data_IF_618494152635
#
_entry.id   IF_618494152635
#
_cell.length_a   1.000
_cell.length_b   1.000
_cell.length_c   1.000
_cell.angle_alpha   90.00
_cell.angle_beta   90.00
_cell.angle_gamma   90.00
#
_symmetry.space_group_name_H-M   'P 1'
#
loop_
_entity.id
_entity.type
_entity.pdbx_description
1 polymer ?
#
# COMPACT_ATOMS: atom_id res chain seq x y z
N UNK A 1 7.76 20.72 12.18
CA UNK A 1 7.92 19.36 11.73
C UNK A 1 6.33 19.03 12.43
N UNK A 2 5.81 18.19 12.06
CA UNK A 2 4.54 17.59 12.46
C UNK A 2 4.31 15.91 12.74
N UNK A 3 3.72 16.04 14.21
CA UNK A 3 4.09 14.43 14.59
C UNK A 3 3.17 13.44 13.67
N UNK A 4 3.47 12.69 13.91
CA UNK A 4 3.41 11.68 12.50
C UNK A 4 1.65 11.12 12.72
N UNK A 5 0.72 11.33 14.03
CA UNK A 5 -0.53 11.60 13.79
C UNK A 5 -0.91 13.16 13.81
N UNK A 6 -0.64 13.93 13.21
CA UNK A 6 -0.84 14.99 12.96
C UNK A 6 -0.59 15.41 11.65
N UNK A 7 -1.82 15.51 10.77
CA UNK A 7 -1.44 15.91 9.15
C UNK A 7 -0.76 17.10 9.56
N UNK A 8 0.02 17.70 8.69
CA UNK A 8 0.77 19.06 8.46
C UNK A 8 -0.41 19.44 7.89
N UNK A 9 -1.08 20.38 8.47
CA UNK A 9 -2.15 21.38 6.92
C UNK A 9 -1.06 22.81 6.74
N UNK A 10 -0.94 22.59 5.44
CA UNK A 10 -0.38 23.55 4.69
C UNK A 10 -1.48 23.78 3.32
N UNK A 11 -1.22 25.08 2.92
CA UNK A 11 -1.67 25.54 1.58
C UNK A 11 -2.63 24.62 0.83
N UNK A 12 -4.13 25.18 0.80
CA UNK A 12 -4.67 24.13 0.59
C UNK A 12 -5.20 24.24 -1.35
N UNK A 13 -3.95 24.09 -2.04
CA UNK A 13 -4.84 23.10 -3.08
C UNK A 13 -4.78 21.86 -3.25
N UNK A 14 -5.02 21.65 -4.48
CA UNK A 14 -5.69 20.83 -5.26
C UNK A 14 -5.32 19.19 -4.14
N UNK A 15 -3.60 18.81 -3.45
CA UNK A 15 -3.58 17.85 -3.03
C UNK A 15 -3.80 17.38 -2.12
N UNK A 16 -3.83 19.00 -0.71
CA UNK A 16 -4.33 18.36 0.87
C UNK A 16 -5.49 18.09 0.91
N UNK A 17 -6.42 18.35 0.20
CA UNK A 17 -7.78 17.65 0.12
C UNK A 17 -7.85 15.81 -0.05
N UNK A 18 -6.69 15.51 -0.53
CA UNK A 18 -6.52 14.16 -0.52
C UNK A 18 -5.79 13.11 0.36
N UNK A 19 -5.74 14.52 1.66
CA UNK A 19 -5.06 13.83 2.50
C UNK A 19 -6.39 13.44 3.64
N UNK A 20 -6.00 12.02 3.86
CA UNK A 20 -7.40 11.46 5.20
C UNK A 20 -6.42 11.20 6.37
N UNK A 21 -7.20 12.11 7.14
CA UNK A 21 -6.77 11.29 9.07
C UNK A 21 -6.94 9.90 9.11
N UNK A 22 -6.43 9.82 10.35
CA UNK A 22 -6.36 8.21 10.67
C UNK A 22 -8.12 8.07 11.07
N UNK A 23 -8.53 8.94 11.40
CA UNK A 23 -10.36 8.91 11.91
C UNK A 23 -10.73 8.58 10.66
N UNK A 24 -10.74 9.53 9.67
CA UNK A 24 -11.33 9.65 8.55
C UNK A 24 -10.92 8.13 7.57
N UNK A 25 -10.04 7.99 7.28
CA UNK A 25 -9.68 6.71 7.06
C UNK A 25 -10.33 5.42 7.65
N UNK A 26 -10.67 5.42 8.86
CA UNK A 26 -11.64 4.63 9.46
C UNK A 26 -12.93 4.74 9.36
N UNK A 27 -13.14 5.84 9.40
CA UNK A 27 -14.61 6.46 9.20
C UNK A 27 -15.09 5.92 7.30
N UNK A 28 -14.63 5.98 6.51
CA UNK A 28 -14.63 5.59 5.12
C UNK A 28 -13.83 4.42 4.89
N UNK A 29 -13.94 3.40 5.87
CA UNK A 29 -13.71 1.66 5.79
C UNK A 29 -12.41 1.53 5.03
N UNK A 30 -11.78 2.46 5.21
CA UNK A 30 -10.40 2.10 4.16
C UNK A 30 -9.57 1.17 5.07
N UNK A 31 -8.91 0.19 4.45
CA UNK A 31 -8.31 -1.10 5.27
C UNK A 31 -6.87 -0.64 6.37
N UNK A 32 -7.27 0.14 7.24
CA UNK A 32 -6.40 0.20 8.28
C UNK A 32 -6.24 -0.64 8.95
N UNK A 33 -4.90 -1.09 10.13
CA UNK A 33 -5.09 -2.20 11.02
C UNK A 33 -6.12 -1.98 11.54
N UNK A 34 -7.47 -3.07 11.63
CA UNK A 34 -8.62 -2.29 12.16
C UNK A 34 -9.19 -3.54 12.74
N UNK A 35 -8.08 -3.83 14.19
CA UNK A 35 -8.48 -5.04 15.34
C UNK A 35 -8.40 -4.32 16.48
N UNK A 36 -7.38 -3.83 16.28
CA UNK A 36 -7.33 -2.70 17.85
C UNK A 36 -5.81 -1.53 17.46
N UNK A 37 -6.29 -0.23 17.19
CA UNK A 37 -5.44 0.71 16.82
C UNK A 37 -4.68 0.53 18.18
N UNK A 38 -3.71 -0.31 18.70
CA UNK A 38 -2.37 -0.33 19.19
C UNK A 38 -1.19 0.93 18.74
N UNK A 39 -1.29 1.83 19.42
CA UNK A 39 -0.20 2.24 18.31
C UNK A 39 1.46 1.87 18.18
N UNK A 40 1.72 0.78 19.25
CA UNK A 40 2.49 -0.05 18.38
C UNK A 40 1.99 -1.28 17.46
N UNK A 41 1.07 -1.28 16.92
CA UNK A 41 0.92 -1.65 15.54
C UNK A 41 1.13 -0.67 14.33
N UNK A 42 1.24 0.34 14.36
CA UNK A 42 1.75 1.38 13.46
C UNK A 42 3.17 1.75 13.71
N UNK A 43 3.62 1.06 12.78
CA UNK A 43 5.28 1.46 12.74
C UNK A 43 5.35 2.84 11.88
N UNK A 44 5.51 4.05 12.38
CA UNK A 44 5.80 4.62 11.36
C UNK A 44 7.70 4.80 10.50
N UNK A 45 7.61 5.11 9.70
CA UNK A 45 8.87 5.09 8.80
C UNK A 45 9.64 5.85 9.32
N UNK A 46 9.47 7.01 9.54
CA UNK A 46 9.94 8.18 10.17
C UNK A 46 9.82 8.92 11.51
N UNK A 47 10.52 9.37 12.29
CA UNK A 47 10.11 10.05 13.66
C UNK A 47 9.11 11.18 13.24
N UNK A 48 9.58 12.10 12.38
CA UNK A 48 9.26 13.26 11.54
C UNK A 48 8.98 13.42 10.34
N UNK A 49 7.45 14.14 9.93
CA UNK A 49 7.39 13.90 7.88
C UNK A 49 7.28 15.87 8.07
N UNK A 50 7.99 16.24 6.84
CA UNK A 50 7.78 17.19 6.34
C UNK A 50 6.58 17.47 5.93
N UNK A 51 6.10 19.11 6.24
CA UNK A 51 4.84 19.74 6.09
C UNK A 51 4.65 19.49 4.45
N UNK A 52 2.84 18.99 4.31
CA UNK A 52 2.91 18.85 3.09
C UNK A 52 2.78 19.82 2.48
N UNK A 53 2.85 20.11 0.87
CA UNK A 53 2.52 21.64 -0.11
C UNK A 53 2.01 20.94 -1.27
N UNK A 54 1.57 21.65 -2.18
CA UNK A 54 1.55 21.45 -3.31
C UNK A 54 2.49 21.03 -4.29
N UNK A 55 3.82 21.01 -4.18
CA UNK A 55 4.83 20.48 -4.85
C UNK A 55 5.19 19.28 -4.21
N UNK A 56 4.01 18.38 -3.07
CA UNK A 56 4.68 17.16 -2.52
C UNK A 56 3.63 15.99 -3.47
N UNK A 57 4.77 15.20 -3.80
CA UNK A 57 5.09 13.87 -4.68
C UNK A 57 3.56 13.07 -4.11
N UNK A 58 3.02 12.73 -5.16
CA UNK A 58 1.81 11.65 -4.93
C UNK A 58 2.14 10.76 -5.96
N UNK A 59 1.93 9.37 -5.46
CA UNK A 59 1.90 7.89 -5.78
C UNK A 59 1.03 7.16 -5.92
N UNK A 60 0.48 6.83 -6.13
CA UNK A 60 -0.34 4.92 -6.67
C UNK A 60 -0.03 4.39 -6.33
N UNK A 61 -0.51 3.28 -5.75
CA UNK A 61 -0.07 2.22 -4.69
C UNK A 61 -1.59 0.84 -5.71
N UNK A 62 -1.30 0.01 -6.37
CA UNK A 62 -1.57 -1.26 -6.46
C UNK A 62 -1.15 -3.14 -5.90
N UNK A 63 -2.29 -3.45 -5.74
CA UNK A 63 -0.94 -5.02 -5.21
C UNK A 63 -2.23 -6.18 -5.82
N UNK A 64 -1.51 -7.18 -6.40
CA UNK A 64 -2.11 -7.90 -6.74
C UNK A 64 -1.88 -8.99 -5.57
N UNK A 65 -2.92 -9.78 -5.41
CA UNK A 65 -2.74 -11.34 -4.32
C UNK A 65 -2.99 -12.38 -4.75
N UNK A 66 -2.75 -13.25 -4.13
CA UNK A 66 -3.06 -14.81 -4.42
C UNK A 66 -3.41 -15.72 -3.22
N UNK A 67 -4.55 -16.70 -3.35
CA UNK A 67 -4.89 -17.31 -2.24
C UNK A 67 -3.63 -18.20 -1.71
N UNK A 68 -3.28 -18.46 -0.14
CA UNK A 68 -2.25 -19.53 0.01
C UNK A 68 -3.03 -20.35 1.53
N UNK A 69 -4.66 -20.03 1.50
CA UNK A 69 -5.37 -20.69 2.32
C UNK A 69 -6.63 -20.05 2.02
N UNK A 70 -7.74 -20.54 2.46
CA UNK A 70 -9.23 -20.52 2.75
C UNK A 70 -9.54 -19.29 2.37
N UNK A 71 -8.72 -18.59 3.72
CA UNK A 71 -9.35 -17.19 3.74
C UNK A 71 -8.01 -16.02 4.34
N UNK A 72 -6.42 -16.58 3.74
CA UNK A 72 -5.52 -16.28 3.68
C UNK A 72 -4.74 -15.69 1.94
N UNK A 73 -4.85 -14.46 1.94
CA UNK A 73 -4.34 -14.03 0.60
C UNK A 73 -2.84 -13.60 0.89
N UNK A 74 -2.07 -13.47 -0.10
CA UNK A 74 -0.63 -13.29 0.03
C UNK A 74 0.08 -12.10 -1.60
N UNK A 75 0.51 -11.31 -1.17
CA UNK A 75 1.15 -10.37 -2.83
C UNK A 75 2.31 -11.35 -3.15
N UNK A 76 1.62 -10.92 -4.61
CA UNK A 76 2.30 -11.67 -5.78
C UNK A 76 2.81 -10.57 -6.53
N UNK A 77 1.78 -9.46 -6.87
CA UNK A 77 2.71 -8.26 -7.86
C UNK A 77 2.36 -6.81 -6.72
N UNK A 78 2.95 -6.01 -7.19
CA UNK A 78 3.48 -4.93 -6.39
C UNK A 78 3.73 -3.35 -7.66
N UNK A 79 2.69 -2.95 -7.71
CA UNK A 79 2.85 -1.74 -8.83
C UNK A 79 2.55 -0.57 -8.27
N UNK A 80 3.56 0.82 -8.56
CA UNK A 80 3.78 2.06 -8.10
C UNK A 80 4.08 3.14 -9.29
N UNK A 81 3.05 4.27 -9.07
CA UNK A 81 3.26 5.16 -10.35
C UNK A 81 3.50 6.81 -9.71
N UNK A 82 4.54 7.23 -10.24
CA UNK A 82 3.60 8.73 -9.86
C UNK A 82 2.73 9.65 -10.72
N UNK A 83 2.60 10.98 -10.23
CA UNK A 83 1.59 11.76 -11.06
C UNK A 83 1.43 11.92 -12.07
N UNK A 84 2.78 11.89 -12.93
CA UNK A 84 2.44 12.00 -14.71
C UNK A 84 2.66 10.75 -15.20
N UNK A 85 2.13 9.76 -14.42
CA UNK A 85 1.75 8.10 -14.54
C UNK A 85 2.92 7.36 -14.94
N UNK A 86 4.36 7.69 -14.65
CA UNK A 86 5.71 6.85 -14.98
C UNK A 86 5.36 5.75 -13.84
N UNK A 87 5.85 4.65 -14.00
CA UNK A 87 6.41 3.44 -13.21
C UNK A 87 7.01 3.59 -12.83
N UNK A 88 7.08 3.72 -11.19
CA UNK A 88 8.29 3.67 -10.34
C UNK A 88 8.70 2.37 -9.95
N UNK A 89 8.10 1.23 -10.03
CA UNK A 89 8.38 -0.05 -9.54
C UNK A 89 7.22 -0.91 -10.03
N UNK A 90 7.25 -2.13 -11.02
CA UNK A 90 6.54 -3.05 -10.99
C UNK A 90 7.08 -4.70 -11.25
N UNK A 91 6.66 -4.66 -9.74
CA UNK A 91 7.37 -5.95 -9.66
C UNK A 91 6.64 -7.04 -9.26
N UNK A 92 7.35 -8.47 -9.33
CA UNK A 92 6.15 -10.15 -9.12
C UNK A 92 7.03 -10.06 -7.76
N UNK A 93 6.08 -10.60 -6.86
CA UNK A 93 6.26 -11.09 -5.94
C UNK A 93 6.30 -12.76 -5.41
N UNK A 94 7.75 -13.42 -4.55
CA UNK A 94 6.88 -15.08 -4.85
C UNK A 94 6.64 -15.26 -3.15
N UNK A 95 5.14 -15.60 -3.14
CA UNK A 95 4.64 -15.41 -1.75
C UNK A 95 5.58 -16.60 -0.89
N UNK A 96 5.92 -16.80 0.44
CA UNK A 96 6.51 -17.58 1.47
C UNK A 96 5.33 -18.85 1.32
N UNK A 97 4.07 -18.79 1.78
CA UNK A 97 3.29 -19.85 1.10
C UNK A 97 2.67 -20.21 0.24
N UNK A 98 2.88 -21.84 0.19
CA UNK A 98 2.45 -22.28 -1.14
C UNK A 98 0.76 -21.64 -1.57
N UNK A 99 1.05 -21.47 -2.73
CA UNK A 99 -0.20 -20.78 -3.38
C UNK A 99 -1.21 -21.95 -3.69
N UNK A 100 -2.52 -21.74 -3.38
CA UNK A 100 -3.29 -23.26 -3.88
C UNK A 100 -4.76 -22.13 -4.72
N UNK A 101 -4.79 -20.98 -4.76
CA UNK A 101 -5.76 -20.45 -5.75
C UNK A 101 -4.72 -18.93 -6.74
N UNK A 102 -4.46 -19.41 -7.61
CA UNK A 102 -4.67 -17.94 -8.08
C UNK A 102 -4.92 -16.86 -8.15
N UNK A 103 -6.46 -16.97 -8.33
CA UNK A 103 -7.64 -16.24 -8.89
C UNK A 103 -7.65 -15.07 -9.51
N UNK A 104 -6.48 -15.69 -10.91
CA UNK A 104 -6.73 -15.12 -12.50
C UNK A 104 -7.64 -14.37 -12.63
N UNK A 105 -8.55 -14.87 -12.63
CA UNK A 105 -9.72 -13.86 -13.10
C UNK A 105 -9.75 -12.39 -12.43
N UNK A 106 -9.31 -12.56 -11.34
CA UNK A 106 -9.31 -11.19 -10.37
C UNK A 106 -7.90 -10.55 -11.02
N UNK A 107 -7.20 -11.37 -10.61
CA UNK A 107 -5.61 -10.48 -10.21
C UNK A 107 -4.90 -10.96 -11.76
N UNK A 108 -5.16 -11.80 -12.74
CA UNK A 108 -4.69 -11.55 -14.10
C UNK A 108 -2.84 -12.92 -13.39
N UNK A 109 -2.84 -13.20 -12.18
CA UNK A 109 -1.59 -13.91 -11.75
C UNK A 109 -1.65 -15.25 -12.18
N UNK A 110 -0.69 -15.82 -12.73
CA UNK A 110 -0.64 -16.71 -13.68
C UNK A 110 0.58 -18.09 -12.73
N UNK A 111 0.92 -19.35 -12.95
CA UNK A 111 2.04 -19.81 -12.68
C UNK A 111 2.92 -19.67 -13.35
N UNK A 112 2.88 -19.61 -14.50
CA UNK A 112 3.86 -18.73 -15.54
C UNK A 112 4.48 -17.58 -15.26
N UNK A 113 3.82 -16.67 -14.72
CA UNK A 113 4.20 -15.31 -14.49
C UNK A 113 5.23 -15.90 -12.79
N UNK A 114 4.83 -16.49 -12.17
CA UNK A 114 5.77 -16.25 -10.99
C UNK A 114 7.03 -17.00 -11.18
N UNK A 115 7.13 -18.11 -12.63
CA UNK A 115 8.32 -19.32 -12.55
C UNK A 115 9.58 -18.35 -12.52
N UNK A 116 9.99 -18.71 -11.54
CA UNK A 116 11.49 -18.35 -11.53
C UNK A 116 11.93 -16.74 -10.62
N UNK A 117 10.29 -16.13 -10.19
CA UNK A 117 10.72 -15.17 -9.50
C UNK A 117 11.31 -15.07 -7.85
N UNK A 118 12.39 -14.23 -7.73
CA UNK A 118 13.19 -14.48 -6.32
C UNK A 118 12.92 -13.51 -5.47
N UNK A 119 12.08 -12.22 -5.72
CA UNK A 119 12.03 -11.72 -4.89
C UNK A 119 10.55 -11.47 -3.82
N UNK A 120 11.18 -11.48 -2.24
CA UNK A 120 10.06 -11.88 -1.36
C UNK A 120 10.08 -10.51 -0.71
N UNK A 121 8.86 -10.55 0.31
CA UNK A 121 8.92 -9.77 1.43
C UNK A 121 9.78 -10.01 2.84
N UNK A 122 10.12 -9.43 3.39
CA UNK A 122 10.66 -10.07 4.37
C UNK A 122 10.31 -9.20 5.76
#
# INVERSE_FOLDING_TARGET
MYGPTTPPFGDPGLKVPLVLTLEEMISLNYTVPSASIDENSMQFSLPFYTALSEHSPVFAIDCEMVKVGPDLSALSRLSIVNENYEVILDVLVKPDKQIIDYVTKYSGMTPQLLEGVTLRLE
#
